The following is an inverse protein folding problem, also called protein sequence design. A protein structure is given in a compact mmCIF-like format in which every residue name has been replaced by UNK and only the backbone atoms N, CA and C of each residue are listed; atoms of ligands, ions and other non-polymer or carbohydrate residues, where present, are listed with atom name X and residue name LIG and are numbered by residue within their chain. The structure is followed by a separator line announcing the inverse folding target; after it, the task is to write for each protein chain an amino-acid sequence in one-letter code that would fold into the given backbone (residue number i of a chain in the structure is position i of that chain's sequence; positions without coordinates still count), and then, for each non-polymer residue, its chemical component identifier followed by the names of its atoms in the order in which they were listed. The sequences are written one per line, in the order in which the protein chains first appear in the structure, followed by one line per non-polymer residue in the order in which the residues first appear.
data_IF_765449925047
#
_entry.id   IF_765449925047
#
_cell.length_a   1.000
_cell.length_b   1.000
_cell.length_c   1.000
_cell.angle_alpha   90.00
_cell.angle_beta   90.00
_cell.angle_gamma   90.00
#
_symmetry.space_group_name_H-M   'P 1'
#
loop_
_entity.id
_entity.type
_entity.pdbx_description
1 polymer ?
#
# COMPACT_ATOMS: atom_id res chain seq x y z
N UNK A 1 31.46 -21.34 -1.65
CA UNK A 1 31.18 -20.87 -2.77
C UNK A 1 29.55 -19.95 -2.23
N UNK A 2 29.98 -18.77 -2.32
CA UNK A 2 28.97 -17.41 -2.05
C UNK A 2 27.94 -17.11 -3.54
N UNK A 3 26.39 -17.77 -4.04
CA UNK A 3 26.00 -17.09 -4.32
C UNK A 3 26.31 -15.90 -4.88
N UNK A 4 26.22 -15.33 -6.20
CA UNK A 4 25.97 -14.43 -6.38
C UNK A 4 24.86 -13.69 -6.31
N UNK A 5 25.04 -12.35 -5.33
CA UNK A 5 23.57 -11.58 -5.10
C UNK A 5 23.18 -11.20 -6.27
N UNK A 6 21.63 -11.30 -6.93
CA UNK A 6 21.29 -10.93 -7.87
C UNK A 6 21.03 -9.34 -7.49
N UNK A 7 21.85 -8.84 -8.62
CA UNK A 7 20.80 -6.96 -8.84
C UNK A 7 19.53 -6.83 -8.50
N UNK A 8 19.02 -6.56 -7.55
CA UNK A 8 17.55 -6.49 -7.39
C UNK A 8 16.87 -7.29 -6.15
N UNK A 9 17.56 -7.13 -4.98
CA UNK A 9 16.78 -7.70 -4.35
C UNK A 9 15.26 -7.55 -3.99
N UNK A 10 14.67 -8.44 -2.98
CA UNK A 10 13.08 -8.32 -2.93
C UNK A 10 12.47 -6.84 -2.72
N UNK A 11 11.21 -6.86 -3.80
CA UNK A 11 10.81 -5.22 -3.57
C UNK A 11 10.49 -5.49 -1.79
N UNK A 12 10.21 -3.86 -1.19
CA UNK A 12 9.55 -4.30 -0.17
C UNK A 12 8.37 -4.37 -0.49
N UNK A 13 7.56 -4.60 1.02
CA UNK A 13 6.03 -5.44 0.50
C UNK A 13 5.34 -4.07 0.51
N UNK A 14 5.53 -2.88 1.21
CA UNK A 14 4.71 -1.83 1.25
C UNK A 14 4.85 -1.43 -0.63
N UNK A 15 5.52 -1.87 -1.46
CA UNK A 15 5.68 -1.84 -2.68
C UNK A 15 4.66 -2.53 -3.66
N UNK A 16 4.53 -3.77 -2.95
CA UNK A 16 3.30 -4.99 -3.57
C UNK A 16 1.87 -3.91 -3.74
N UNK A 17 1.72 -3.31 -2.78
CA UNK A 17 0.20 -2.70 -3.11
C UNK A 17 0.24 -1.94 -4.18
N UNK A 18 -0.96 -2.21 -4.57
CA UNK A 18 -1.88 -2.01 -6.05
C UNK A 18 -2.96 -1.42 -6.02
N UNK A 19 -3.11 0.28 -6.56
CA UNK A 19 -4.73 1.47 -6.22
C UNK A 19 -5.22 0.79 -7.07
N UNK A 20 -6.24 0.92 -6.86
CA UNK A 20 -7.42 0.69 -7.91
C UNK A 20 -8.33 1.56 -8.02
N UNK A 21 -7.85 2.48 -9.39
CA UNK A 21 -8.63 3.55 -9.64
C UNK A 21 -9.91 3.82 -10.93
N UNK A 22 -10.66 4.33 -10.33
CA UNK A 22 -11.63 4.48 -11.47
C UNK A 22 -12.17 5.88 -11.50
N UNK A 23 -12.86 6.00 -12.73
CA UNK A 23 -13.35 7.34 -13.24
C UNK A 23 -14.62 7.96 -12.56
N UNK A 24 -14.40 8.43 -12.00
CA UNK A 24 -16.20 9.00 -11.06
C UNK A 24 -16.16 10.02 -11.24
N UNK A 25 -17.02 10.81 -11.92
CA UNK A 25 -17.73 12.26 -12.66
C UNK A 25 -16.68 12.48 -13.13
N UNK A 26 -15.56 11.84 -14.18
CA UNK A 26 -14.93 12.34 -15.09
C UNK A 26 -13.72 12.95 -14.31
N UNK A 27 -13.55 12.22 -12.62
CA UNK A 27 -12.29 12.68 -12.17
C UNK A 27 -11.55 11.20 -11.86
N UNK A 28 -10.09 10.90 -11.60
CA UNK A 28 -10.19 9.49 -11.22
C UNK A 28 -10.10 9.71 -9.63
N UNK A 29 -10.56 8.34 -9.00
CA UNK A 29 -10.59 8.21 -7.60
C UNK A 29 -9.92 7.20 -7.38
N UNK A 30 -9.54 6.42 -6.57
CA UNK A 30 -8.65 5.41 -5.70
C UNK A 30 -10.12 4.97 -4.90
N UNK A 31 -10.29 3.71 -5.36
CA UNK A 31 -11.40 2.69 -4.74
C UNK A 31 -11.35 1.66 -3.78
N UNK A 32 -10.04 1.56 -4.05
CA UNK A 32 -9.56 0.15 -3.37
C UNK A 32 -8.17 0.17 -3.58
N UNK A 33 -7.52 -1.37 -2.93
CA UNK A 33 -6.02 -1.54 -3.42
C UNK A 33 -6.20 -3.28 -3.89
N UNK A 34 -5.16 -3.93 -4.18
CA UNK A 34 -4.83 -5.31 -4.21
C UNK A 34 -3.71 -5.54 -3.14
N UNK A 35 -3.71 -6.02 -2.12
CA UNK A 35 -2.61 -6.39 -0.76
C UNK A 35 -1.28 -7.25 -1.55
N UNK A 36 -0.35 -7.85 -1.37
CA UNK A 36 0.60 -8.41 -1.74
C UNK A 36 0.36 -9.86 -1.52
N UNK A 37 -0.61 -10.02 -0.95
CA UNK A 37 -1.22 -11.36 -0.85
C UNK A 37 -2.16 -11.77 -2.44
N UNK A 38 -2.88 -10.38 -3.02
CA UNK A 38 -3.30 -10.28 -4.07
C UNK A 38 -4.88 -9.86 -3.79
N UNK A 39 -5.12 -10.48 -2.35
CA UNK A 39 -6.51 -10.31 -2.28
C UNK A 39 -7.08 -8.17 -2.87
N UNK A 40 -8.33 -8.45 -2.64
CA UNK A 40 -8.77 -7.08 -3.03
C UNK A 40 -9.64 -6.25 -1.49
N UNK A 41 -9.08 -5.47 -1.42
CA UNK A 41 -9.80 -4.48 -0.33
C UNK A 41 -10.48 -2.97 -0.91
N UNK A 42 -11.77 -2.72 -0.53
CA UNK A 42 -12.23 -1.59 -1.09
C UNK A 42 -11.87 -0.84 -0.06
N UNK A 43 -11.66 0.45 -0.46
CA UNK A 43 -11.82 1.90 0.22
C UNK A 43 -13.31 2.98 -0.24
N UNK A 44 -13.45 3.06 1.14
CA UNK A 44 -14.82 3.84 1.21
C UNK A 44 -14.46 5.36 1.18
N UNK A 45 -15.42 6.26 0.58
CA UNK A 45 -15.22 7.47 0.01
C UNK A 45 -14.62 8.31 1.45
N UNK A 46 -13.17 8.94 0.97
CA UNK A 46 -12.61 9.69 2.13
C UNK A 46 -11.57 8.90 2.52
N UNK A 47 -11.45 7.43 2.20
CA UNK A 47 -10.45 6.28 2.59
C UNK A 47 -9.15 6.26 1.82
N UNK A 48 -7.67 6.52 2.18
CA UNK A 48 -6.62 6.06 0.85
C UNK A 48 -5.94 5.19 2.00
N UNK A 49 -4.85 4.41 1.24
CA UNK A 49 -4.03 3.35 1.27
C UNK A 49 -3.01 4.32 1.92
N UNK A 50 -1.80 4.33 2.88
CA UNK A 50 -0.55 5.47 3.21
C UNK A 50 0.44 4.49 3.58
N UNK A 51 1.20 4.54 2.87
CA UNK A 51 2.66 4.22 4.04
C UNK A 51 3.30 5.14 4.50
N UNK A 52 3.38 4.88 5.83
CA UNK A 52 3.86 5.80 6.69
C UNK A 52 5.64 4.98 7.12
N UNK A 53 6.77 5.89 6.76
CA UNK A 53 8.13 5.19 7.86
C UNK A 53 8.06 4.81 9.08
N UNK A 54 8.29 3.79 9.15
CA UNK A 54 8.76 3.49 10.84
C UNK A 54 10.01 4.47 11.44
N UNK A 55 9.81 4.57 12.85
CA UNK A 55 10.82 5.22 13.56
C UNK A 55 12.55 5.12 13.07
N UNK A 56 12.46 3.87 12.82
CA UNK A 56 13.90 3.44 12.19
C UNK A 56 14.17 3.67 11.04
N UNK A 57 13.41 4.28 9.98
CA UNK A 57 13.56 4.60 8.73
C UNK A 57 13.76 3.46 7.62
N UNK A 58 13.77 2.10 8.18
CA UNK A 58 14.15 1.29 7.75
C UNK A 58 13.39 0.19 7.30
N UNK A 59 11.80 0.42 7.39
CA UNK A 59 10.28 -0.12 7.30
C UNK A 59 9.16 1.05 6.74
N UNK A 60 8.15 0.40 5.94
CA UNK A 60 7.59 1.74 6.42
C UNK A 60 6.13 0.85 6.21
N UNK A 61 5.05 1.22 7.37
CA UNK A 61 3.69 0.28 7.62
C UNK A 61 3.11 1.04 6.87
N UNK A 62 1.78 0.20 6.89
CA UNK A 62 0.50 0.27 5.95
C UNK A 62 -0.45 0.81 6.98
N UNK A 63 -1.42 1.97 6.34
CA UNK A 63 -2.87 2.31 6.94
C UNK A 63 -3.78 2.86 6.11
N UNK A 64 -4.91 2.21 6.58
CA UNK A 64 -6.08 3.13 6.13
C UNK A 64 -6.30 4.46 6.40
N UNK A 65 -5.91 5.50 6.08
CA UNK A 65 -6.24 7.03 6.62
C UNK A 65 -7.99 7.19 6.44
N UNK A 66 -8.82 7.77 6.76
CA UNK A 66 -9.80 8.37 6.68
C UNK A 66 -9.96 9.92 8.02
N UNK A 67 -10.28 11.21 7.61
CA UNK A 67 -10.54 11.60 8.40
C UNK A 67 -9.59 12.36 9.24
N UNK A 68 -8.22 12.01 8.38
CA UNK A 68 -6.99 12.25 9.43
C UNK A 68 -6.65 11.45 10.59
N UNK A 69 -7.61 10.53 10.79
CA UNK A 69 -7.41 9.16 11.20
C UNK A 69 -6.14 8.15 10.51
N UNK A 70 -5.41 7.45 11.57
CA UNK A 70 -4.68 6.58 10.77
C UNK A 70 -4.68 5.18 11.27
N UNK A 71 -5.42 3.86 10.39
CA UNK A 71 -5.67 3.36 10.95
C UNK A 71 -5.17 1.95 10.71
N UNK A 72 -4.19 0.75 11.50
CA UNK A 72 -3.20 0.34 11.34
C UNK A 72 -4.23 -0.87 9.73
N UNK A 73 -3.45 -0.93 8.68
CA UNK A 73 -4.23 -2.22 8.03
C UNK A 73 -3.12 -3.35 8.67
N UNK A 74 -3.68 -4.91 9.11
CA UNK A 74 -3.52 -5.61 9.17
C UNK A 74 -4.35 -6.74 8.52
N UNK A 75 -3.51 -7.70 7.45
CA UNK A 75 -4.13 -8.20 6.67
C UNK A 75 -4.72 -9.63 7.36
#
# INVERSE_FOLDING_TARGET
MRSPEMPGGALPEWQLFQEKVHLVDGKQKVVGFNSPDGKYYPLAEGEELVHIKSESGSSRDTFIRKDGQEIPFDE
#
